data_IF_369878319811
#
_entry.id   IF_369878319811
#
_cell.length_a   1.000
_cell.length_b   1.000
_cell.length_c   1.000
_cell.angle_alpha   90.00
_cell.angle_beta   90.00
_cell.angle_gamma   90.00
#
_symmetry.space_group_name_H-M   'P 1'
#
loop_
_entity.id
_entity.type
_entity.pdbx_description
1 polymer ?
#
# COMPACT_ATOMS: atom_id res chain seq x y z
N UNK A 1 24.60 -0.72 -8.56
CA UNK A 1 23.43 0.64 -9.20
C UNK A 1 21.65 -0.14 -8.48
N UNK A 2 21.02 0.01 -7.77
CA UNK A 2 19.62 -0.44 -7.52
C UNK A 2 18.84 0.16 -8.66
N UNK A 3 17.88 -0.64 -9.41
CA UNK A 3 17.20 -0.93 -10.54
C UNK A 3 16.43 0.53 -10.30
N UNK A 4 15.94 1.57 -11.28
CA UNK A 4 15.36 2.19 -11.07
C UNK A 4 13.74 1.58 -11.19
N UNK A 5 13.15 1.35 -10.82
CA UNK A 5 11.94 1.03 -10.56
C UNK A 5 11.19 2.07 -11.38
N UNK A 6 10.56 1.48 -12.87
CA UNK A 6 9.57 2.06 -13.79
C UNK A 6 8.53 2.55 -12.84
N UNK A 7 7.10 2.93 -13.41
CA UNK A 7 5.54 2.95 -13.90
C UNK A 7 4.71 1.49 -13.76
N UNK A 8 5.60 0.96 -15.16
CA UNK A 8 5.38 -0.33 -15.77
C UNK A 8 5.21 -1.43 -14.91
N UNK A 9 6.94 -1.45 -14.32
CA UNK A 9 7.59 -2.37 -13.20
C UNK A 9 6.34 -2.65 -12.02
N UNK A 10 6.12 -1.00 -11.70
CA UNK A 10 5.11 -0.77 -10.24
C UNK A 10 3.89 -1.77 -10.44
N UNK A 11 3.21 -1.22 -11.36
CA UNK A 11 1.86 -1.84 -12.41
C UNK A 11 1.62 -2.75 -12.28
N UNK A 12 2.97 -3.77 -12.83
CA UNK A 12 3.53 -5.25 -13.01
C UNK A 12 3.47 -5.88 -11.63
N UNK A 13 3.92 -5.07 -11.17
CA UNK A 13 4.08 -5.86 -9.25
C UNK A 13 2.67 -5.87 -8.37
N UNK A 14 1.52 -4.33 -8.96
CA UNK A 14 0.63 -4.77 -8.19
C UNK A 14 -0.29 -5.69 -8.88
N UNK A 15 -0.29 -5.72 -9.88
CA UNK A 15 -1.10 -6.97 -10.84
C UNK A 15 -0.71 -8.11 -10.64
N UNK A 16 0.60 -8.36 -10.11
CA UNK A 16 0.89 -10.05 -10.04
C UNK A 16 0.61 -9.92 -8.47
N UNK A 17 0.65 -9.45 -7.53
CA UNK A 17 0.36 -9.36 -6.20
C UNK A 17 -1.54 -9.42 -6.16
N UNK A 18 -1.98 -9.00 -7.03
CA UNK A 18 -3.63 -8.65 -7.36
C UNK A 18 -3.86 -10.48 -7.47
N UNK A 19 -3.25 -10.80 -8.96
CA UNK A 19 -3.32 -12.14 -8.68
C UNK A 19 -2.98 -13.53 -7.71
N UNK A 20 -1.67 -12.67 -7.15
CA UNK A 20 -1.58 -13.66 -6.43
C UNK A 20 -2.10 -13.92 -4.99
N UNK A 21 -2.76 -12.51 -4.49
CA UNK A 21 -3.66 -12.87 -3.55
C UNK A 21 -4.87 -13.78 -3.58
N UNK A 22 -5.37 -13.34 -5.01
CA UNK A 22 -7.04 -13.69 -5.55
C UNK A 22 -6.69 -15.48 -5.68
N UNK A 23 -5.41 -16.00 -6.46
CA UNK A 23 -5.21 -16.93 -6.22
C UNK A 23 -4.90 -17.99 -4.85
N UNK A 24 -4.52 -17.11 -4.11
CA UNK A 24 -3.40 -18.03 -2.86
C UNK A 24 -4.78 -18.07 -2.25
N UNK A 25 -5.85 -17.04 -2.13
CA UNK A 25 -7.16 -16.90 -1.40
C UNK A 25 -6.96 -16.48 0.26
N UNK A 26 -5.73 -15.76 0.34
CA UNK A 26 -5.49 -15.39 1.74
C UNK A 26 -4.24 -14.20 1.40
N UNK A 27 -4.13 -13.60 2.51
CA UNK A 27 -2.82 -12.52 2.98
C UNK A 27 -1.86 -13.29 3.65
N UNK A 28 -0.67 -13.25 3.97
CA UNK A 28 0.30 -13.75 4.57
C UNK A 28 0.62 -13.36 5.96
N UNK A 29 0.73 -14.02 7.19
CA UNK A 29 0.84 -12.80 8.41
C UNK A 29 2.02 -12.09 8.34
N UNK A 30 3.00 -11.98 7.73
CA UNK A 30 3.77 -11.28 7.70
C UNK A 30 3.28 -10.12 6.49
N UNK A 31 2.48 -10.25 5.61
CA UNK A 31 2.20 -9.15 4.66
C UNK A 31 0.97 -8.47 5.33
N UNK A 32 -0.01 -9.29 6.48
CA UNK A 32 -0.89 -8.34 6.92
C UNK A 32 -0.13 -7.78 8.29
N UNK A 33 0.88 -7.97 8.74
CA UNK A 33 1.68 -7.37 9.96
C UNK A 33 2.14 -5.91 9.06
N UNK A 34 2.51 -5.82 7.87
CA UNK A 34 2.69 -4.63 6.97
C UNK A 34 1.39 -3.75 6.68
N UNK A 35 0.42 -4.42 6.07
CA UNK A 35 -0.52 -3.54 6.33
C UNK A 35 -1.14 -3.04 7.39
N UNK A 36 -1.37 -3.38 8.65
CA UNK A 36 -1.49 -3.31 9.48
C UNK A 36 -0.81 -1.89 9.84
N UNK A 37 0.64 -1.85 10.00
CA UNK A 37 1.54 -0.91 10.00
C UNK A 37 0.75 0.50 9.45
N UNK A 38 0.65 -0.28 8.28
CA UNK A 38 0.70 0.51 6.81
C UNK A 38 -0.82 1.77 7.71
N UNK A 39 -1.97 0.99 8.02
CA UNK A 39 -3.42 1.67 8.13
C UNK A 39 -3.35 2.85 9.70
N UNK A 40 -2.12 1.87 10.33
CA UNK A 40 -1.89 2.98 11.68
C UNK A 40 -1.24 3.81 11.74
N UNK A 41 -0.23 3.84 10.61
CA UNK A 41 0.42 5.35 9.71
C UNK A 41 -0.08 6.15 9.11
N UNK A 42 -1.50 5.65 8.63
CA UNK A 42 -2.64 6.41 7.75
C UNK A 42 -3.66 7.18 9.39
N UNK A 43 -3.91 6.52 10.60
CA UNK A 43 -4.52 6.90 11.04
C UNK A 43 -3.94 7.80 12.30
N UNK A 44 -2.62 7.60 12.30
CA UNK A 44 -1.69 8.71 13.48
C UNK A 44 -1.04 9.82 12.96
N UNK A 45 -1.81 11.39 13.60
CA UNK A 45 -1.21 12.06 13.53
C UNK A 45 0.39 12.17 13.02
N UNK A 46 1.03 12.76 12.50
CA UNK A 46 2.41 12.85 12.22
C UNK A 46 3.75 12.67 13.28
N UNK A 47 3.94 11.95 13.65
CA UNK A 47 4.75 11.61 15.23
C UNK A 47 6.18 12.00 14.56
N UNK A 48 7.32 12.69 15.44
CA UNK A 48 8.17 12.90 15.50
C UNK A 48 9.02 11.62 15.56
N UNK A 49 9.71 11.13 14.14
CA UNK A 49 10.77 9.74 13.80
C UNK A 49 11.60 10.18 14.38
N UNK A 50 12.71 8.97 14.97
CA UNK A 50 14.02 8.80 15.61
C UNK A 50 15.05 9.41 15.10
N UNK A 51 14.78 9.45 13.81
CA UNK A 51 15.78 10.54 12.01
C UNK A 51 15.10 11.31 11.59
N UNK A 52 15.93 12.38 10.93
CA UNK A 52 15.32 13.16 9.67
C UNK A 52 15.08 12.25 8.47
N UNK A 53 16.42 11.35 8.44
CA UNK A 53 16.23 9.95 6.77
C UNK A 53 15.33 9.48 7.11
N UNK A 54 15.09 8.55 8.01
CA UNK A 54 14.04 7.84 8.78
C UNK A 54 12.70 8.22 8.77
N UNK A 55 12.24 9.58 8.74
CA UNK A 55 11.52 10.56 9.15
C UNK A 55 11.14 11.33 7.61
N UNK A 56 11.90 11.07 6.41
CA UNK A 56 11.61 11.02 5.40
C UNK A 56 10.86 10.70 4.88
N UNK A 57 11.75 8.75 4.52
CA UNK A 57 11.42 7.76 4.18
C UNK A 57 9.74 7.95 4.64
N UNK A 58 9.38 7.51 5.58
CA UNK A 58 7.98 7.14 6.39
C UNK A 58 7.21 8.72 6.17
N UNK A 59 7.42 9.14 5.78
CA UNK A 59 6.59 10.43 5.21
C UNK A 59 6.24 10.50 4.02
N UNK A 60 7.03 10.31 2.95
CA UNK A 60 6.79 9.78 2.06
C UNK A 60 6.22 8.82 1.20
N UNK A 61 6.40 7.37 2.39
CA UNK A 61 5.26 6.51 1.82
C UNK A 61 4.23 7.02 2.85
N UNK A 62 3.76 7.51 3.46
CA UNK A 62 2.20 7.96 4.35
C UNK A 62 2.06 9.40 3.51
N UNK A 63 2.36 9.81 2.70
CA UNK A 63 2.07 11.04 1.70
C UNK A 63 1.18 9.95 0.63
N UNK A 64 2.29 9.39 0.25
CA UNK A 64 1.67 8.05 -1.70
C UNK A 64 -0.06 7.31 -1.06
N UNK A 65 0.08 6.95 0.29
CA UNK A 65 -1.10 6.35 0.73
C UNK A 65 -2.16 7.20 0.98
N UNK A 66 -1.66 8.09 1.52
CA UNK A 66 -2.98 9.36 1.44
C UNK A 66 -3.17 9.80 0.07
N UNK A 67 -2.72 9.97 -0.98
CA UNK A 67 -3.08 10.23 -2.39
C UNK A 67 -3.45 8.87 -2.50
N UNK A 68 -3.02 7.55 -2.07
CA UNK A 68 -4.05 6.57 -3.03
C UNK A 68 -5.62 6.62 -2.54
N UNK A 69 -5.81 7.08 -1.63
CA UNK A 69 -7.44 7.25 -0.44
C UNK A 69 -7.73 8.43 -1.76
N UNK A 70 -7.22 9.96 -1.83
CA UNK A 70 -7.43 11.03 -2.44
C UNK A 70 -8.42 10.56 -3.76
N UNK A 71 -7.56 9.64 -4.69
CA UNK A 71 -8.10 9.28 -5.62
C UNK A 71 -9.11 8.39 -5.93
N UNK A 72 -10.29 8.32 -4.69
CA UNK A 72 -11.03 7.25 -4.34
C UNK A 72 -10.21 5.91 -4.11
N UNK A 73 -9.64 5.48 -4.13
CA UNK A 73 -9.43 4.07 -3.89
C UNK A 73 -9.14 3.32 -2.71
N UNK A 74 -10.31 2.81 -2.80
CA UNK A 74 -10.45 2.23 -1.53
C UNK A 74 -9.40 1.45 -1.24
N UNK A 75 -9.50 0.93 0.62
CA UNK A 75 -8.38 0.29 0.98
C UNK A 75 -8.04 -0.89 0.66
N UNK A 76 -8.52 -1.94 -0.36
CA UNK A 76 -7.75 -2.94 -1.24
C UNK A 76 -6.39 -2.59 -2.11
N UNK A 77 -6.47 -0.92 -2.57
CA UNK A 77 -5.19 -0.33 -3.19
C UNK A 77 -4.27 -0.10 -2.56
N UNK A 78 -4.72 -0.01 -1.20
CA UNK A 78 -3.37 0.36 -0.07
C UNK A 78 -3.28 -0.99 0.54
N UNK A 79 -3.47 -1.99 0.46
CA UNK A 79 -3.43 -3.69 1.06
C UNK A 79 -2.51 -4.30 -0.67
N UNK A 80 -2.69 -3.98 -2.18
CA UNK A 80 -2.03 -4.27 -3.23
C UNK A 80 -0.79 -3.31 -3.15
N UNK A 81 -0.77 -2.41 -2.90
CA UNK A 81 0.55 -1.15 -3.03
C UNK A 81 1.73 -1.97 -1.19
N UNK A 82 1.24 -1.77 -0.31
CA UNK A 82 1.77 -2.49 0.69
C UNK A 82 2.52 -3.80 0.15
N UNK A 83 1.65 -4.62 -0.03
CA UNK A 83 1.72 -6.03 -0.23
C UNK A 83 2.89 -6.41 -1.39
N UNK A 84 2.67 -5.49 -2.62
CA UNK A 84 3.36 -5.83 -3.48
C UNK A 84 4.57 -4.88 -3.88
N UNK A 85 4.74 -4.22 -3.37
CA UNK A 85 5.89 -2.69 -3.44
C UNK A 85 6.41 -2.64 -2.02
N UNK A 86 5.49 -2.43 -0.96
CA UNK A 86 6.56 -2.51 0.24
C UNK A 86 6.85 -0.97 0.31
N UNK A 87 7.13 -0.59 1.67
CA UNK A 87 7.75 0.88 2.55
C UNK A 87 8.88 0.77 1.42
N UNK A 88 9.53 0.05 1.61
CA UNK A 88 11.31 0.86 1.02
C UNK A 88 11.15 1.68 -0.39
N UNK A 89 10.60 0.55 -1.43
CA UNK A 89 10.18 0.65 -2.72
C UNK A 89 9.52 2.19 -2.99
N UNK A 90 8.63 2.37 -2.07
CA UNK A 90 7.50 3.65 -2.35
C UNK A 90 8.52 4.78 -2.26
N UNK A 91 8.61 4.89 -0.41
CA UNK A 91 9.72 5.38 -0.26
C UNK A 91 11.05 6.16 -1.26
N UNK A 92 11.55 5.25 -1.85
CA UNK A 92 12.59 5.25 -2.92
C UNK A 92 12.47 5.68 -4.43
N UNK A 93 10.95 5.18 -5.04
CA UNK A 93 10.34 5.84 -5.71
C UNK A 93 10.87 7.15 -6.23
N UNK A 94 10.64 8.00 -7.72
CA UNK A 94 10.96 8.79 -8.16
C UNK A 94 9.76 9.68 -8.08
N UNK A 95 9.47 10.93 -7.62
CA UNK A 95 7.96 11.55 -7.33
C UNK A 95 7.15 11.55 -8.61
N UNK A 96 7.76 11.30 -9.75
CA UNK A 96 6.47 11.66 -10.79
C UNK A 96 6.06 10.09 -11.19
N UNK A 97 6.61 8.93 -10.35
CA UNK A 97 6.33 7.76 -10.47
C UNK A 97 5.03 7.78 -9.44
N UNK A 98 5.67 8.19 -8.30
CA UNK A 98 4.72 8.25 -6.71
C UNK A 98 2.85 8.97 -7.30
N UNK A 99 3.04 10.53 -8.28
CA UNK A 99 2.12 10.99 -8.49
C UNK A 99 1.63 10.25 -9.86
N UNK A 100 1.74 9.50 -10.76
CA UNK A 100 1.22 8.97 -11.64
C UNK A 100 0.43 7.46 -11.39
N UNK A 101 1.43 6.45 -10.50
CA UNK A 101 0.87 5.43 -9.92
C UNK A 101 -0.50 5.03 -9.66
N UNK A 102 -0.81 6.26 -8.27
CA UNK A 102 -2.49 6.24 -7.98
C UNK A 102 -3.17 6.14 -9.08
N UNK A 103 -3.54 7.14 -9.80
CA UNK A 103 -4.21 7.65 -11.18
C UNK A 103 -4.33 5.85 -11.99
N UNK A 104 -3.47 5.32 -12.67
CA UNK A 104 -3.01 4.37 -13.19
C UNK A 104 -3.48 2.98 -12.53
N UNK A 105 -3.39 2.85 -11.24
CA UNK A 105 -4.30 1.55 -10.27
C UNK A 105 -5.59 2.06 -10.65
N UNK A 106 -6.24 3.24 -10.18
CA UNK A 106 -7.38 3.89 -10.56
C UNK A 106 -8.52 3.43 -11.80
N UNK A 107 -7.32 3.50 -12.79
CA UNK A 107 -7.81 2.84 -14.38
C UNK A 107 -7.64 1.66 -14.34
N UNK A 108 -6.80 1.05 -14.17
CA UNK A 108 -7.37 -0.47 -13.44
C UNK A 108 -8.09 -1.08 -12.77
N UNK A 109 -8.42 -0.32 -11.83
CA UNK A 109 -9.58 -0.95 -10.66
C UNK A 109 -10.08 -2.22 -10.72
N UNK A 110 -10.68 -2.54 -11.37
CA UNK A 110 -11.84 -3.83 -12.15
C UNK A 110 -11.02 -4.93 -12.21
N UNK A 111 -9.64 -4.51 -12.74
CA UNK A 111 -9.08 -5.81 -12.81
C UNK A 111 -7.87 -6.29 -11.81
N UNK A 112 -7.92 -5.11 -11.26
CA UNK A 112 -6.75 -5.40 -9.39
C UNK A 112 -8.11 -6.05 -8.45
N UNK A 113 -8.87 -5.69 -8.83
CA UNK A 113 -10.04 -6.02 -7.38
C UNK A 113 -11.24 -7.43 -7.55
N UNK A 114 -11.68 -7.59 -6.58
CA UNK A 114 -12.58 -8.47 -6.88
C UNK A 114 -12.88 -9.07 -4.91
N UNK A 115 -13.82 -9.84 -5.34
CA UNK A 115 -14.61 -10.56 -4.35
C UNK A 115 -13.25 -10.89 -2.81
N UNK A 116 -12.38 -11.63 -3.02
CA UNK A 116 -11.39 -12.59 -2.33
C UNK A 116 -10.72 -10.97 -1.87
N UNK A 117 -10.10 -10.00 -2.78
CA UNK A 117 -9.28 -9.38 -2.02
C UNK A 117 -10.17 -7.84 -1.11
N UNK A 118 -11.30 -7.69 -1.40
CA UNK A 118 -12.57 -6.92 -0.65
C UNK A 118 -12.89 -7.94 0.64
N UNK A 119 -12.94 -9.14 0.96
CA UNK A 119 -12.77 -9.79 2.06
C UNK A 119 -11.79 -9.73 2.98
N UNK A 120 -11.14 -9.49 2.43
CA UNK A 120 -9.81 -10.05 2.84
C UNK A 120 -8.96 -8.42 3.25
N UNK A 121 -9.45 -7.47 2.62
CA UNK A 121 -9.11 -6.17 3.23
C UNK A 121 -10.25 -5.74 4.26
N UNK A 122 -11.20 -6.12 4.28
CA UNK A 122 -12.00 -5.99 5.79
C UNK A 122 -11.78 -6.83 6.70
N UNK A 123 -10.88 -7.74 6.66
CA UNK A 123 -10.29 -8.65 7.57
C UNK A 123 -9.58 -7.99 8.37
N UNK A 124 -8.71 -7.92 7.37
CA UNK A 124 -7.37 -6.76 7.83
C UNK A 124 -7.70 -5.42 8.49
N UNK A 125 -8.42 -4.54 7.98
CA UNK A 125 -9.07 -3.84 8.35
C UNK A 125 -9.89 -3.89 10.27
N UNK A 126 -10.48 -4.76 10.39
CA UNK A 126 -11.49 -5.24 11.49
C UNK A 126 -10.39 -5.27 12.46
N UNK A 127 -9.22 -6.09 12.38
CA UNK A 127 -7.94 -6.29 12.92
C UNK A 127 -7.20 -4.62 13.53
N UNK A 128 -7.05 -3.61 12.41
CA UNK A 128 -6.69 -2.73 12.61
C UNK A 128 -7.40 -1.95 14.18
N UNK A 129 -8.39 -1.78 13.75
CA UNK A 129 -9.45 -0.96 14.67
C UNK A 129 -9.15 -1.75 15.71
N UNK A 130 -9.10 -2.86 15.77
CA UNK A 130 -9.22 -3.80 16.80
C UNK A 130 -8.16 -3.51 18.07
N UNK A 131 -7.38 -3.28 16.97
CA UNK A 131 -5.55 -3.43 17.64
C UNK A 131 -5.50 -1.78 18.56
N UNK A 132 -5.90 -0.54 17.69
CA UNK A 132 -6.12 0.97 17.64
C UNK A 132 -6.71 1.01 18.81
N UNK A 133 -8.08 0.63 19.86
CA UNK A 133 -8.46 0.52 20.40
C UNK A 133 -8.32 0.06 21.98
N UNK A 134 -6.48 -0.65 21.94
CA UNK A 134 -5.82 -0.87 23.02
C UNK A 134 -5.37 -0.14 23.47
#
# INVERSE_FOLDING_TARGET
MPPILSLDDAMTKVSKTAETIRLRGNIKPHEEKRIQEAFALLAREPASAPSAKTKGRRNTFRDFLIKLNDYNCGPQFVVLCVVGLGQSVIASMKEGIRLRLPPEIKDHAHTLTGPVLQRLTEDCLKKVFASLRQ
#
